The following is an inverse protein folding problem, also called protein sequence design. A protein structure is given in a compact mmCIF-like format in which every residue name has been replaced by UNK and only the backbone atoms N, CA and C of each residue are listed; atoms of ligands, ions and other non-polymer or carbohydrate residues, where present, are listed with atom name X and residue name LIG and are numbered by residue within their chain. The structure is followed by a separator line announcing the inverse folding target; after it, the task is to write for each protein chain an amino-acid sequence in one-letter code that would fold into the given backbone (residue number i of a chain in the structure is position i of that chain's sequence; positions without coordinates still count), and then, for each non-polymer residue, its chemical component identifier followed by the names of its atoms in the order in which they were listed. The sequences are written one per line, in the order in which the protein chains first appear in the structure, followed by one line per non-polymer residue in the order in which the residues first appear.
data_IF_151074196707
#
_entry.id   IF_151074196707
#
_cell.length_a   1.000
_cell.length_b   1.000
_cell.length_c   1.000
_cell.angle_alpha   90.00
_cell.angle_beta   90.00
_cell.angle_gamma   90.00
#
_symmetry.space_group_name_H-M   'P 1'
#
loop_
_entity.id
_entity.type
_entity.pdbx_description
1 polymer ?
#
# COMPACT_ATOMS: atom_id res chain seq x y z
N UNK A 1 82.84 16.05 -38.47
CA UNK A 1 81.38 15.51 -38.44
C UNK A 1 81.01 14.30 -37.81
N UNK A 2 79.67 14.56 -37.22
CA UNK A 2 78.38 15.73 -37.12
C UNK A 2 78.10 15.84 -36.33
N UNK A 3 77.46 17.51 -36.38
CA UNK A 3 77.01 17.63 -34.93
C UNK A 3 75.30 17.59 -34.79
N UNK A 4 74.93 17.13 -33.10
CA UNK A 4 73.72 17.36 -33.06
C UNK A 4 72.66 18.95 -32.85
N UNK A 5 71.37 18.76 -33.20
CA UNK A 5 70.65 19.92 -33.12
C UNK A 5 69.96 20.20 -34.02
N UNK A 6 68.56 20.12 -34.24
CA UNK A 6 67.07 19.73 -32.99
C UNK A 6 66.42 20.53 -33.69
N UNK A 7 64.71 19.44 -33.72
CA UNK A 7 63.57 19.37 -34.72
C UNK A 7 62.54 20.05 -33.72
N UNK A 8 62.05 21.41 -34.45
CA UNK A 8 61.37 21.65 -33.95
C UNK A 8 59.57 20.92 -33.45
N UNK A 9 59.10 21.16 -32.11
CA UNK A 9 57.85 21.05 -31.79
C UNK A 9 56.86 22.23 -31.44
N UNK A 10 56.62 23.39 -32.37
CA UNK A 10 55.41 24.06 -31.79
C UNK A 10 54.47 23.37 -30.78
N UNK A 11 54.32 24.00 -29.95
CA UNK A 11 53.51 24.18 -28.77
C UNK A 11 51.87 24.37 -29.26
N UNK A 12 51.05 23.71 -29.60
CA UNK A 12 49.63 23.90 -29.66
C UNK A 12 48.97 23.73 -28.23
N UNK A 13 49.23 24.66 -27.15
CA UNK A 13 48.18 24.92 -26.20
C UNK A 13 46.91 24.65 -26.92
N UNK A 14 46.03 23.22 -26.39
CA UNK A 14 45.23 22.75 -26.39
C UNK A 14 44.40 23.49 -24.75
N UNK A 15 43.70 24.02 -24.35
CA UNK A 15 43.14 24.54 -23.62
C UNK A 15 41.81 23.26 -23.39
N UNK A 16 42.53 22.19 -22.82
CA UNK A 16 41.22 21.23 -22.02
C UNK A 16 40.62 21.60 -21.19
N UNK A 17 39.35 22.29 -21.36
CA UNK A 17 38.36 22.57 -20.42
C UNK A 17 38.88 21.68 -18.74
N UNK A 18 38.96 21.61 -17.66
CA UNK A 18 38.88 21.01 -16.32
C UNK A 18 37.69 20.01 -15.86
N UNK A 19 36.83 20.93 -16.47
CA UNK A 19 35.12 20.55 -15.67
C UNK A 19 34.82 19.13 -16.55
N UNK A 20 34.97 18.48 -17.69
CA UNK A 20 34.01 17.44 -18.64
C UNK A 20 34.97 16.14 -18.12
N UNK A 21 36.07 15.82 -17.04
CA UNK A 21 36.52 14.66 -16.01
C UNK A 21 35.61 14.05 -15.39
N UNK A 22 35.09 15.06 -14.54
CA UNK A 22 34.89 15.09 -13.18
C UNK A 22 33.04 13.96 -13.42
N UNK A 23 32.13 14.12 -14.75
CA UNK A 23 31.04 14.02 -14.62
C UNK A 23 30.63 12.58 -14.36
N UNK A 24 31.63 11.65 -15.57
CA UNK A 24 30.97 10.41 -15.62
C UNK A 24 31.75 9.30 -14.65
N UNK A 25 32.48 9.81 -13.50
CA UNK A 25 32.81 8.88 -12.58
C UNK A 25 31.90 9.24 -11.25
N UNK A 26 30.71 10.48 -11.34
CA UNK A 26 30.10 10.42 -10.55
C UNK A 26 28.85 9.40 -10.59
N UNK A 27 28.17 9.05 -11.74
CA UNK A 27 26.94 8.07 -11.94
C UNK A 27 27.23 6.49 -11.55
N UNK A 28 28.92 6.23 -11.54
CA UNK A 28 29.29 4.96 -11.12
C UNK A 28 29.66 4.84 -9.73
N UNK A 29 30.09 5.37 -8.93
CA UNK A 29 30.74 5.71 -7.77
C UNK A 29 29.37 5.05 -6.47
N UNK A 30 30.09 3.61 -6.39
CA UNK A 30 29.71 2.71 -5.88
C UNK A 30 29.82 3.08 -3.90
N UNK A 31 30.33 4.97 -4.47
CA UNK A 31 29.98 5.01 -3.05
C UNK A 31 29.09 4.83 -1.92
N UNK A 32 27.70 4.97 -2.52
CA UNK A 32 26.92 4.74 -1.40
C UNK A 32 26.76 2.84 -1.15
N UNK A 33 27.07 2.35 -1.63
CA UNK A 33 27.34 1.19 -0.94
C UNK A 33 28.59 0.45 -0.44
N UNK A 34 29.61 1.28 0.03
CA UNK A 34 30.72 1.16 0.64
C UNK A 34 30.93 1.97 1.67
N UNK A 35 31.07 3.33 1.49
CA UNK A 35 31.34 4.07 2.77
C UNK A 35 30.60 4.55 3.56
N UNK A 36 28.79 3.63 3.88
CA UNK A 36 28.44 4.12 4.65
C UNK A 36 27.85 2.79 5.14
N UNK A 37 27.96 2.13 6.62
CA UNK A 37 27.71 0.86 7.19
C UNK A 37 26.72 0.35 6.71
N UNK A 38 26.46 -0.85 6.00
CA UNK A 38 25.42 -1.63 6.05
C UNK A 38 23.78 -1.59 6.59
N UNK A 39 24.08 -0.87 8.05
CA UNK A 39 23.01 -0.44 8.46
C UNK A 39 22.03 0.74 8.28
N UNK A 40 22.90 1.44 7.50
CA UNK A 40 22.15 2.49 7.54
C UNK A 40 21.18 2.95 6.13
N UNK A 41 20.06 4.00 6.58
CA UNK A 41 18.86 3.66 5.46
C UNK A 41 19.52 3.94 4.13
N UNK A 42 20.35 5.02 3.68
CA UNK A 42 21.08 4.97 2.49
C UNK A 42 21.79 4.25 1.47
N UNK A 43 22.41 2.95 2.41
CA UNK A 43 22.57 1.65 2.24
C UNK A 43 21.49 0.67 1.74
N UNK A 44 21.60 0.11 -0.14
CA UNK A 44 20.54 -0.59 -0.07
C UNK A 44 20.09 -2.11 0.85
N UNK A 45 21.44 -2.53 1.36
CA UNK A 45 21.06 -3.39 2.88
C UNK A 45 20.42 -3.32 3.61
N UNK A 46 21.03 -1.84 4.54
CA UNK A 46 20.17 -1.04 5.44
C UNK A 46 18.73 -0.77 4.89
N UNK A 47 18.23 -0.48 3.59
CA UNK A 47 16.75 -0.15 3.72
C UNK A 47 16.09 -1.34 3.31
N UNK A 48 16.67 -2.77 3.01
CA UNK A 48 16.40 -3.92 2.74
C UNK A 48 15.67 -4.15 4.13
N UNK A 49 16.64 -4.60 4.78
CA UNK A 49 16.29 -4.92 6.40
C UNK A 49 15.24 -4.37 6.90
N UNK A 50 15.33 -2.82 7.01
CA UNK A 50 13.77 -1.94 7.45
C UNK A 50 12.42 -2.20 6.74
N UNK A 51 12.99 -2.34 5.38
CA UNK A 51 11.43 -2.97 5.04
C UNK A 51 11.17 -4.25 5.13
N UNK A 52 12.32 -5.34 5.47
CA UNK A 52 11.89 -6.62 5.64
C UNK A 52 11.28 -6.81 7.34
N UNK A 53 11.81 -5.85 8.01
CA UNK A 53 11.21 -5.57 9.46
C UNK A 53 9.74 -4.86 9.60
N UNK A 54 9.24 -4.52 8.49
CA UNK A 54 8.13 -3.20 8.46
C UNK A 54 7.10 -4.57 7.93
N UNK A 55 7.73 -5.02 7.03
CA UNK A 55 6.51 -6.60 6.23
C UNK A 55 6.38 -7.46 7.19
N UNK A 56 7.42 -7.86 8.11
CA UNK A 56 7.65 -8.95 9.01
C UNK A 56 6.52 -9.06 10.02
N UNK A 57 6.29 -7.80 10.68
CA UNK A 57 5.60 -7.30 11.87
C UNK A 57 4.21 -7.26 11.63
N UNK A 58 3.52 -7.04 10.53
CA UNK A 58 1.68 -7.94 10.10
C UNK A 58 1.97 -9.48 9.80
N UNK A 59 2.79 -9.88 9.17
CA UNK A 59 2.99 -11.28 9.36
C UNK A 59 3.50 -12.17 10.34
N UNK A 60 3.65 -11.65 11.13
CA UNK A 60 3.98 -12.57 12.78
C UNK A 60 2.68 -12.16 13.31
N UNK A 61 1.90 -10.70 13.38
CA UNK A 61 0.91 -10.84 13.97
C UNK A 61 -0.23 -11.63 13.24
N UNK A 62 -0.75 -12.17 12.11
CA UNK A 62 -1.71 -12.50 11.24
C UNK A 62 -1.50 -14.31 11.70
N UNK A 63 -0.30 -14.32 11.92
CA UNK A 63 0.00 -15.87 12.37
C UNK A 63 -0.35 -15.94 14.20
N UNK A 64 -0.11 -15.04 14.49
CA UNK A 64 -0.32 -15.74 16.07
C UNK A 64 -1.65 -15.05 16.18
N UNK A 65 -2.80 -14.51 15.89
CA UNK A 65 -3.72 -14.64 15.98
C UNK A 65 -4.78 -15.79 15.24
N UNK A 66 -4.24 -16.35 14.38
CA UNK A 66 -4.38 -17.96 13.81
C UNK A 66 -4.00 -18.99 14.77
N UNK A 67 -3.13 -18.57 15.61
CA UNK A 67 -2.76 -19.88 16.73
C UNK A 67 -3.31 -19.64 17.95
N UNK A 68 -4.02 -18.30 18.03
CA UNK A 68 -5.04 -17.84 19.06
C UNK A 68 -6.65 -18.85 18.54
N UNK A 69 -6.79 -18.52 17.68
CA UNK A 69 -8.22 -19.22 17.20
C UNK A 69 -7.85 -20.38 17.35
N UNK A 70 -7.04 -20.96 16.86
CA UNK A 70 -6.99 -22.69 17.19
C UNK A 70 -7.20 -23.05 18.35
N UNK A 71 -6.91 -22.47 19.00
CA UNK A 71 -7.10 -22.94 20.75
C UNK A 71 -8.12 -22.89 21.22
N UNK A 72 -9.14 -21.73 20.23
CA UNK A 72 -10.60 -21.69 20.70
C UNK A 72 -11.32 -22.79 20.15
N UNK A 73 -11.36 -23.10 18.46
CA UNK A 73 -11.91 -23.88 17.79
C UNK A 73 -11.08 -24.53 16.92
N UNK A 74 -10.54 -25.51 16.66
CA UNK A 74 -9.44 -25.81 15.46
C UNK A 74 -10.39 -26.23 14.21
N UNK A 75 -11.77 -26.60 14.18
CA UNK A 75 -12.87 -26.75 12.70
C UNK A 75 -13.06 -24.88 11.96
N UNK A 76 -12.54 -23.96 13.06
CA UNK A 76 -12.88 -22.85 12.70
C UNK A 76 -11.96 -21.91 12.33
N UNK A 77 -10.86 -22.32 11.72
CA UNK A 77 -9.70 -21.98 11.43
C UNK A 77 -9.80 -21.00 10.30
N UNK A 78 -10.04 -22.38 9.36
CA UNK A 78 -10.27 -21.96 7.78
C UNK A 78 -11.61 -20.60 7.81
N UNK A 79 -11.94 -20.95 8.91
CA UNK A 79 -13.27 -19.39 8.92
C UNK A 79 -12.73 -17.72 8.58
N UNK A 80 -11.24 -17.90 9.41
CA UNK A 80 -10.29 -16.54 9.39
C UNK A 80 -9.95 -16.40 8.18
N UNK A 81 -9.55 -17.36 6.86
CA UNK A 81 -9.27 -16.77 5.45
C UNK A 81 -10.49 -16.31 5.13
N UNK A 82 -11.88 -16.24 5.23
CA UNK A 82 -12.63 -15.53 5.37
C UNK A 82 -12.29 -14.07 5.01
N UNK A 83 -11.71 -13.59 5.87
CA UNK A 83 -11.31 -12.19 6.23
C UNK A 83 -10.45 -11.90 5.12
N UNK A 84 -9.46 -12.87 5.11
CA UNK A 84 -8.54 -12.64 3.72
C UNK A 84 -9.60 -12.16 2.07
N UNK A 85 -10.41 -13.30 1.70
CA UNK A 85 -11.65 -13.46 0.73
C UNK A 85 -12.28 -12.17 0.39
N UNK A 86 -12.79 -11.73 1.66
CA UNK A 86 -13.53 -10.52 1.48
C UNK A 86 -11.96 -9.25 1.24
N UNK A 87 -11.37 -9.24 1.96
CA UNK A 87 -9.91 -8.01 1.67
C UNK A 87 -9.70 -8.46 0.05
N UNK A 88 -9.58 -9.81 -0.74
CA UNK A 88 -9.05 -9.67 -1.91
C UNK A 88 -10.25 -9.06 -3.04
N UNK A 89 -11.76 -9.27 -2.34
CA UNK A 89 -12.30 -8.47 -3.07
C UNK A 89 -12.37 -7.26 -3.20
N UNK A 90 -12.29 -6.52 -1.89
CA UNK A 90 -11.62 -4.97 -2.04
C UNK A 90 -10.57 -4.46 -2.68
N UNK A 91 -9.79 -5.42 -2.40
CA UNK A 91 -8.70 -4.80 -3.22
C UNK A 91 -8.80 -4.24 -4.44
N UNK A 92 -10.02 -4.88 -5.23
CA UNK A 92 -10.28 -4.34 -6.60
C UNK A 92 -10.81 -3.17 -6.42
N UNK A 93 -11.47 -2.77 -5.50
CA UNK A 93 -11.92 -1.33 -5.61
C UNK A 93 -10.29 -0.35 -5.37
N UNK A 94 -9.61 -0.39 -4.06
CA UNK A 94 -8.34 -0.05 -3.77
C UNK A 94 -7.60 -0.09 -4.49
N UNK A 95 -7.44 -0.84 -5.96
CA UNK A 95 -6.50 -0.79 -7.06
C UNK A 95 -6.73 -0.05 -7.84
N UNK A 96 -8.13 0.26 -7.86
CA UNK A 96 -8.66 1.12 -9.01
C UNK A 96 -8.06 2.47 -8.74
N UNK A 97 -9.67 3.19 -8.53
CA UNK A 97 -9.38 4.78 -8.13
C UNK A 97 -8.38 5.08 -7.82
N UNK A 98 -7.52 5.17 -6.25
CA UNK A 98 -6.53 5.00 -5.53
C UNK A 98 -5.40 5.08 -5.99
N UNK A 99 -5.33 4.37 -6.98
CA UNK A 99 -3.88 4.26 -7.81
C UNK A 99 -4.31 5.42 -8.61
N UNK A 100 -4.58 5.85 -9.66
CA UNK A 100 -5.60 7.18 -10.32
C UNK A 100 -4.61 8.46 -9.75
N UNK A 101 -4.13 8.60 -7.78
CA UNK A 101 -3.81 9.91 -7.38
C UNK A 101 -2.92 10.23 -7.93
N UNK A 102 -1.41 9.48 -8.46
CA UNK A 102 -0.35 9.71 -8.78
C UNK A 102 -0.10 10.53 -9.93
N UNK A 103 -1.34 10.54 -10.86
CA UNK A 103 -1.59 11.17 -12.20
C UNK A 103 -2.54 12.17 -12.39
N UNK A 104 -3.04 12.33 -10.55
CA UNK A 104 -4.07 13.22 -10.74
C UNK A 104 -4.18 14.54 -9.56
N UNK A 105 -3.86 13.79 -8.48
CA UNK A 105 -3.70 14.41 -7.16
C UNK A 105 -2.37 15.29 -6.85
N UNK A 106 -1.52 14.10 -7.51
CA UNK A 106 -0.17 14.95 -7.31
C UNK A 106 0.69 15.56 -8.38
N UNK A 107 -0.19 15.70 -9.24
CA UNK A 107 0.46 16.89 -10.33
C UNK A 107 0.11 18.18 -9.73
N UNK A 108 1.22 18.26 -9.58
CA UNK A 108 1.44 20.01 -8.73
C UNK A 108 1.67 21.02 -9.95
N UNK A 109 1.91 20.90 -11.02
CA UNK A 109 2.55 21.54 -11.98
C UNK A 109 0.99 22.41 -12.66
N UNK A 110 0.36 21.21 -13.26
CA UNK A 110 -0.80 21.85 -13.93
C UNK A 110 -1.97 22.05 -13.41
N UNK A 111 -2.08 21.94 -11.84
CA UNK A 111 -3.48 22.11 -10.84
C UNK A 111 -3.12 23.06 -9.85
N UNK A 112 -3.88 23.55 -9.22
CA UNK A 112 -4.23 24.44 -8.42
C UNK A 112 -3.71 23.35 -7.01
N UNK A 113 -3.72 23.48 -5.70
CA UNK A 113 -4.08 22.89 -4.45
C UNK A 113 -5.60 22.93 -4.04
N UNK A 114 -6.49 23.96 -4.34
CA UNK A 114 -7.77 23.53 -4.39
C UNK A 114 -8.41 22.49 -5.42
N UNK A 115 -8.15 22.26 -6.63
CA UNK A 115 -8.41 21.43 -7.25
C UNK A 115 -8.04 20.12 -7.23
N UNK A 116 -6.64 20.08 -6.22
CA UNK A 116 -6.12 18.66 -5.61
C UNK A 116 -6.78 18.39 -4.65
N UNK A 117 -7.27 19.34 -3.64
CA UNK A 117 -8.15 18.61 -2.84
C UNK A 117 -9.53 18.24 -2.87
N UNK A 118 -9.94 18.97 -4.19
CA UNK A 118 -11.25 18.29 -4.37
C UNK A 118 -11.04 17.12 -5.02
N UNK A 119 -10.32 16.89 -5.85
CA UNK A 119 -10.03 15.68 -6.26
C UNK A 119 -10.03 14.29 -5.02
N UNK A 120 -9.46 14.97 -3.74
CA UNK A 120 -9.03 14.37 -2.34
C UNK A 120 -10.35 14.22 -2.01
N UNK A 121 -11.23 14.98 -1.62
CA UNK A 121 -12.40 14.90 -0.90
C UNK A 121 -13.22 13.64 -2.02
N UNK A 122 -13.47 13.82 -3.47
CA UNK A 122 -14.01 12.80 -4.39
C UNK A 122 -13.61 11.92 -3.88
N UNK A 123 -12.47 11.46 -4.20
CA UNK A 123 -11.86 9.97 -4.21
C UNK A 123 -12.18 9.25 -2.63
N UNK A 124 -12.53 9.79 -1.80
CA UNK A 124 -11.97 9.41 -0.09
C UNK A 124 -14.04 9.35 -0.48
N UNK A 125 -14.43 10.38 -0.70
CA UNK A 125 -16.18 10.27 -0.89
C UNK A 125 -16.66 8.60 -1.77
N UNK A 126 -16.22 9.31 -2.46
CA UNK A 126 -16.68 7.56 -3.83
C UNK A 126 -16.43 6.49 -3.30
N UNK A 127 -14.86 5.92 -2.81
CA UNK A 127 -14.50 4.93 -2.05
C UNK A 127 -15.10 4.31 -0.95
N UNK A 128 -15.58 5.77 -0.12
CA UNK A 128 -16.37 5.24 1.43
C UNK A 128 -17.76 4.54 0.71
N UNK A 129 -18.68 5.27 -0.01
CA UNK A 129 -19.49 4.73 -0.88
C UNK A 129 -19.56 3.48 -1.55
N UNK A 130 -18.42 3.39 -2.08
CA UNK A 130 -17.96 1.53 -2.62
C UNK A 130 -18.15 0.96 -1.69
N UNK A 131 -17.13 1.26 -0.97
CA UNK A 131 -16.88 0.21 0.47
C UNK A 131 -17.94 -0.41 0.61
N UNK A 132 -18.97 0.67 1.27
CA UNK A 132 -20.60 0.36 2.05
C UNK A 132 -21.24 -0.37 1.19
N UNK A 133 -21.66 -0.05 0.14
CA UNK A 133 -22.09 -1.15 -0.81
C UNK A 133 -21.74 -2.12 -1.26
N UNK A 134 -20.66 -2.16 -1.13
CA UNK A 134 -19.55 -4.07 -1.12
C UNK A 134 -20.16 -4.75 0.56
N UNK A 135 -19.70 -3.74 1.62
CA UNK A 135 -20.22 -4.17 3.09
C UNK A 135 -21.48 -4.77 2.93
N UNK A 136 -22.56 -3.92 2.17
CA UNK A 136 -23.98 -4.48 2.61
C UNK A 136 -24.26 -5.65 1.51
N UNK A 137 -23.32 -6.02 0.25
CA UNK A 137 -23.44 -6.93 -0.76
C UNK A 137 -23.03 -8.19 0.26
N UNK A 138 -22.16 -8.05 0.72
CA UNK A 138 -21.05 -9.26 2.13
C UNK A 138 -22.38 -9.40 2.82
N UNK A 139 -22.81 -8.75 3.66
CA UNK A 139 -23.34 -9.27 4.30
C UNK A 139 -24.70 -9.60 4.14
N UNK A 140 -25.30 -9.21 2.96
CA UNK A 140 -26.39 -9.60 2.59
C UNK A 140 -26.44 -11.13 1.96
N UNK A 141 -25.13 -11.37 1.18
CA UNK A 141 -24.72 -12.79 0.52
C UNK A 141 -24.56 -13.63 1.50
N UNK A 142 -23.87 -13.35 2.56
CA UNK A 142 -23.44 -14.43 3.35
C UNK A 142 -23.15 -15.66 3.38
N UNK A 143 -24.34 -16.28 3.28
CA UNK A 143 -24.94 -17.37 2.75
C UNK A 143 -24.11 -17.34 1.94
N UNK A 144 -24.11 -17.31 0.55
CA UNK A 144 -23.42 -17.78 -0.60
C UNK A 144 -22.34 -17.33 -0.20
N UNK A 145 -21.46 -16.36 0.06
CA UNK A 145 -20.73 -16.22 0.56
C UNK A 145 -19.67 -17.62 1.48
N UNK A 146 -20.32 -17.98 2.51
CA UNK A 146 -19.87 -19.10 2.87
C UNK A 146 -20.31 -20.20 2.18
N UNK A 147 -21.14 -20.45 1.72
CA UNK A 147 -21.65 -21.49 0.66
C UNK A 147 -19.81 -21.88 -0.26
N UNK A 148 -19.63 -20.82 -0.88
CA UNK A 148 -18.48 -20.96 -1.78
C UNK A 148 -17.00 -21.08 -1.02
N UNK A 149 -16.52 -20.26 0.18
CA UNK A 149 -15.51 -19.90 0.70
C UNK A 149 -15.08 -21.03 2.18
N UNK A 150 -16.28 -21.56 2.20
CA UNK A 150 -15.91 -22.67 3.48
C UNK A 150 -16.62 -23.70 3.64
N UNK A 151 -15.92 -24.57 4.04
CA UNK A 151 -15.85 -26.07 3.89
C UNK A 151 -17.31 -26.32 4.81
N UNK A 152 -18.17 -27.55 4.58
CA UNK A 152 -19.25 -27.58 4.86
C UNK A 152 -19.90 -27.70 6.12
N UNK A 153 -18.95 -28.41 7.24
CA UNK A 153 -19.09 -28.46 8.43
C UNK A 153 -18.94 -26.85 9.35
N UNK A 154 -17.90 -26.05 8.52
CA UNK A 154 -17.91 -24.90 9.37
C UNK A 154 -18.79 -23.79 8.82
N UNK A 155 -19.86 -23.59 7.74
CA UNK A 155 -20.65 -22.92 7.03
C UNK A 155 -21.50 -22.46 8.24
N UNK A 156 -21.78 -22.80 8.81
CA UNK A 156 -23.26 -21.84 9.85
C UNK A 156 -22.65 -21.37 11.09
N UNK A 157 -21.23 -22.07 11.64
CA UNK A 157 -20.70 -20.59 12.32
C UNK A 157 -20.04 -19.99 11.66
N UNK A 158 -19.62 -19.85 10.48
CA UNK A 158 -19.27 -18.73 9.89
C UNK A 158 -19.88 -17.89 9.45
N UNK A 159 -21.11 -18.11 9.13
CA UNK A 159 -22.64 -16.81 8.90
C UNK A 159 -22.04 -15.26 9.53
N UNK A 160 -22.27 -15.79 10.61
CA UNK A 160 -22.19 -14.57 11.84
C UNK A 160 -20.53 -13.88 11.45
N UNK A 161 -19.70 -14.74 11.50
CA UNK A 161 -18.49 -13.84 11.18
C UNK A 161 -18.04 -12.74 9.56
N UNK A 162 -18.65 -13.49 8.57
CA UNK A 162 -19.08 -12.98 7.23
C UNK A 162 -19.51 -11.85 7.56
N UNK A 163 -20.97 -11.62 7.98
CA UNK A 163 -21.63 -10.64 8.34
C UNK A 163 -20.92 -9.57 8.83
N UNK A 164 -20.09 -9.82 10.15
CA UNK A 164 -19.04 -8.75 11.02
C UNK A 164 -17.96 -8.41 10.11
N UNK A 165 -17.45 -9.35 9.33
CA UNK A 165 -16.20 -9.08 9.17
C UNK A 165 -16.05 -8.55 7.28
N UNK A 166 -17.86 -8.36 6.73
CA UNK A 166 -18.24 -7.48 5.47
C UNK A 166 -17.70 -5.96 5.66
N UNK A 167 -17.79 -5.67 6.79
CA UNK A 167 -17.88 -4.18 7.51
C UNK A 167 -16.10 -3.76 7.10
N UNK A 168 -15.11 -4.51 6.90
CA UNK A 168 -13.66 -4.39 6.96
C UNK A 168 -13.32 -3.93 5.31
N UNK A 169 -14.33 -3.99 4.31
CA UNK A 169 -14.45 -3.55 2.76
C UNK A 169 -14.56 -1.88 3.18
N UNK A 170 -15.22 -1.55 3.86
CA UNK A 170 -15.76 -0.38 4.24
C UNK A 170 -14.35 0.36 4.83
N UNK A 171 -13.78 -0.39 6.04
CA UNK A 171 -12.43 0.03 6.28
C UNK A 171 -11.67 0.74 5.43
N UNK A 172 -11.26 -0.88 4.85
CA UNK A 172 -10.23 -0.70 3.97
C UNK A 172 -10.32 0.49 3.03
N UNK A 173 -11.49 0.12 2.20
CA UNK A 173 -11.89 1.57 1.42
C UNK A 173 -11.54 2.93 1.78
N UNK A 174 -11.75 3.43 2.94
CA UNK A 174 -11.77 4.65 3.32
C UNK A 174 -9.83 4.30 4.05
N UNK A 175 -8.98 3.35 4.55
CA UNK A 175 -7.82 3.42 4.61
C UNK A 175 -7.17 3.57 3.59
N UNK A 176 -7.11 3.31 2.40
CA UNK A 176 -6.51 2.99 1.14
C UNK A 176 -7.09 3.97 0.79
N UNK A 177 -8.16 5.19 0.61
CA UNK A 177 -8.28 6.77 0.08
C UNK A 177 -7.82 7.25 0.71
N UNK A 178 -7.50 7.46 1.86
CA UNK A 178 -7.08 8.67 2.95
C UNK A 178 -5.77 8.40 2.38
N UNK A 179 -4.73 7.05 2.86
CA UNK A 179 -3.69 7.17 2.86
C UNK A 179 -2.64 7.65 1.41
N UNK A 180 -3.74 6.73 0.26
CA UNK A 180 -3.20 7.65 -1.15
C UNK A 180 -3.41 9.09 -1.22
N UNK A 181 -4.50 9.49 -0.80
CA UNK A 181 -4.68 10.48 -1.51
C UNK A 181 -3.77 11.37 -0.05
N UNK A 182 -3.63 11.13 0.94
CA UNK A 182 -2.95 12.45 2.01
C UNK A 182 -1.17 12.08 1.37
N UNK A 183 -0.98 10.84 0.80
CA UNK A 183 0.89 10.88 -0.16
C UNK A 183 0.65 11.57 -1.16
N UNK A 184 -0.28 11.58 -1.75
CA UNK A 184 -0.47 12.22 -3.37
C UNK A 184 -0.44 13.99 -2.81
N UNK A 185 -0.57 14.30 -1.73
CA UNK A 185 -0.73 16.06 -1.02
C UNK A 185 0.36 16.06 -0.29
N UNK A 186 1.66 15.70 0.13
CA UNK A 186 2.72 15.28 0.50
C UNK A 186 2.62 15.73 1.97
N UNK A 187 1.31 14.90 2.64
CA UNK A 187 0.82 15.00 3.91
C UNK A 187 1.06 13.29 4.12
N UNK A 188 2.38 13.04 4.30
CA UNK A 188 2.61 11.56 5.06
C UNK A 188 2.67 10.92 6.35
N UNK A 189 2.83 12.25 7.00
CA UNK A 189 1.70 12.21 8.56
C UNK A 189 0.56 11.20 8.66
N UNK A 190 -0.50 11.51 8.28
CA UNK A 190 -1.87 10.78 7.91
C UNK A 190 -1.89 9.04 7.99
N UNK A 191 -1.11 8.65 6.87
CA UNK A 191 -0.91 7.08 7.02
C UNK A 191 0.00 6.69 7.88
N UNK A 192 0.88 7.84 8.43
CA UNK A 192 1.66 7.16 10.06
C UNK A 192 0.67 7.04 10.97
N UNK A 193 -0.36 8.02 11.01
CA UNK A 193 -1.16 7.46 12.15
C UNK A 193 -2.02 6.35 12.15
N UNK A 194 -2.28 6.47 11.08
CA UNK A 194 -3.35 5.16 10.67
C UNK A 194 -2.59 4.28 10.90
N UNK A 195 -1.85 3.83 10.56
CA UNK A 195 -0.71 2.31 10.71
C UNK A 195 -0.40 2.51 12.01
N UNK A 196 0.14 3.25 12.75
CA UNK A 196 0.14 3.46 14.33
C UNK A 196 -0.78 2.45 15.10
N UNK A 197 -1.83 3.73 14.66
CA UNK A 197 -3.70 3.14 15.56
C UNK A 197 -3.83 1.93 15.22
N UNK A 198 -3.67 1.26 14.25
CA UNK A 198 -4.15 0.23 13.83
C UNK A 198 -3.45 -0.89 14.25
N UNK A 199 -1.82 -1.09 14.87
CA UNK A 199 -0.92 -1.86 15.24
C UNK A 199 -1.21 -2.32 16.34
N UNK A 200 -1.11 -0.63 17.16
CA UNK A 200 -1.33 -0.80 18.81
C UNK A 200 -2.21 -0.79 19.03
N UNK A 201 -3.41 -0.65 18.80
CA UNK A 201 -4.92 -0.90 19.36
C UNK A 201 -5.15 -2.50 18.82
N UNK A 202 -4.90 -3.19 17.75
CA UNK A 202 -5.36 -4.52 17.92
C UNK A 202 -3.88 -5.11 18.42
N UNK A 203 -3.03 -4.89 18.48
CA UNK A 203 -2.44 -6.13 19.84
C UNK A 203 -2.77 -5.72 21.12
N UNK A 204 -3.01 -4.73 21.50
CA UNK A 204 -3.51 -4.53 22.79
C UNK A 204 -4.89 -5.52 23.10
N UNK A 205 -5.73 -5.24 22.13
CA UNK A 205 -7.14 -5.43 21.91
C UNK A 205 -7.27 -7.36 22.23
N UNK A 206 -6.42 -7.54 20.90
CA UNK A 206 -6.34 -9.44 21.06
C UNK A 206 -5.11 -9.77 22.46
N UNK A 207 -4.47 -9.16 22.47
CA UNK A 207 -3.56 -9.39 23.85
C UNK A 207 -4.82 -9.62 25.05
N UNK A 208 -5.50 -8.78 25.40
CA UNK A 208 -6.73 -8.55 26.37
C UNK A 208 -7.71 -9.24 26.60
N UNK A 209 -8.51 -9.68 25.14
CA UNK A 209 -9.62 -9.78 25.04
C UNK A 209 -9.62 -12.04 24.69
N UNK A 210 -8.70 -11.90 23.97
CA UNK A 210 -8.10 -13.30 22.98
C UNK A 210 -7.02 -14.14 23.22
N UNK A 211 -5.95 -13.50 24.02
CA UNK A 211 -4.99 -14.36 23.97
C UNK A 211 -4.97 -15.15 25.92
N UNK A 212 -4.11 -16.73 25.58
CA UNK A 212 -4.83 -17.26 26.77
C UNK A 212 -4.48 -16.59 27.91
N UNK A 213 -3.92 -15.41 27.92
CA UNK A 213 -3.94 -14.82 29.68
C UNK A 213 -4.57 -13.53 29.19
N UNK A 214 -5.88 -13.77 28.56
CA UNK A 214 -6.60 -12.68 29.35
C UNK A 214 -7.70 -12.28 30.40
N UNK A 215 -7.57 -10.80 30.40
CA UNK A 215 -7.98 -10.24 31.34
C UNK A 215 -9.98 -10.13 31.84
N UNK A 216 -10.09 -11.45 32.57
CA UNK A 216 -11.57 -12.06 32.33
C UNK A 216 -12.25 -13.01 32.45
N UNK A 217 -13.29 -13.30 32.99
CA UNK A 217 -13.86 -14.96 33.21
C UNK A 217 -14.52 -15.41 31.56
N UNK A 218 -14.59 -14.39 30.47
CA UNK A 218 -15.47 -14.82 29.38
C UNK A 218 -14.69 -15.70 28.53
N UNK A 219 -15.23 -16.53 27.64
CA UNK A 219 -15.07 -17.18 26.74
C UNK A 219 -14.83 -16.36 25.22
N UNK A 220 -13.16 -16.45 25.26
CA UNK A 220 -13.51 -16.31 24.09
C UNK A 220 -14.06 -16.56 22.62
N UNK A 221 -14.68 -16.14 21.96
CA UNK A 221 -14.87 -16.36 20.56
C UNK A 221 -14.76 -15.93 19.21
N UNK A 222 -14.72 -17.00 18.33
CA UNK A 222 -14.46 -16.32 16.65
C UNK A 222 -15.03 -14.97 16.37
N UNK A 223 -16.47 -14.78 16.63
CA UNK A 223 -16.92 -13.55 16.41
C UNK A 223 -16.38 -11.80 17.17
N UNK A 224 -16.24 -12.46 18.13
CA UNK A 224 -15.41 -11.63 18.98
C UNK A 224 -13.79 -10.91 18.51
N UNK A 225 -13.44 -12.27 17.79
CA UNK A 225 -12.44 -11.83 16.97
C UNK A 225 -12.57 -11.02 15.81
N UNK A 226 -13.80 -11.21 14.69
CA UNK A 226 -13.68 -10.43 13.60
C UNK A 226 -14.49 -9.34 14.09
N UNK A 227 -15.55 -9.17 15.36
CA UNK A 227 -15.49 -7.71 15.91
C UNK A 227 -14.31 -7.05 16.33
N UNK A 228 -13.88 -7.34 17.24
CA UNK A 228 -11.77 -6.35 17.36
C UNK A 228 -11.18 -6.06 16.09
N UNK A 229 -10.86 -6.79 15.27
CA UNK A 229 -9.96 -6.77 14.06
C UNK A 229 -10.92 -5.79 13.34
N UNK A 230 -12.33 -5.97 12.97
CA UNK A 230 -12.90 -4.76 12.37
C UNK A 230 -13.23 -3.24 13.19
N UNK A 231 -13.13 -3.48 14.64
CA UNK A 231 -13.05 -2.00 15.24
C UNK A 231 -11.49 -1.09 15.19
N UNK A 232 -11.05 -2.38 15.23
CA UNK A 232 -9.23 -1.35 14.76
C UNK A 232 -9.43 -1.16 13.78
N UNK A 233 -9.62 -2.00 12.65
CA UNK A 233 -9.62 -0.99 11.04
C UNK A 233 -10.36 -0.23 11.15
N UNK A 234 -11.39 -0.22 11.60
CA UNK A 234 -12.80 1.13 11.36
C UNK A 234 -12.39 2.41 11.88
N UNK A 235 -11.61 2.52 13.75
CA UNK A 235 -10.57 3.41 14.32
C UNK A 235 -9.93 3.76 13.64
N UNK A 236 -8.87 3.00 13.19
CA UNK A 236 -7.54 3.51 12.28
C UNK A 236 -8.55 4.20 11.00
N UNK A 237 -8.84 3.78 10.09
CA UNK A 237 -9.56 4.28 9.33
C UNK A 237 -10.17 5.98 9.16
N UNK A 238 -10.91 5.49 10.54
CA UNK A 238 -11.87 7.19 10.79
C UNK A 238 -10.74 8.40 11.76
N UNK A 239 -10.04 7.91 12.57
CA UNK A 239 -9.32 8.54 12.96
C UNK A 239 -8.27 9.25 12.11
N UNK A 240 -7.29 8.31 10.91
CA UNK A 240 -6.93 8.70 9.76
C UNK A 240 -7.58 10.13 9.34
N UNK A 241 -8.83 9.77 8.74
CA UNK A 241 -9.46 10.36 7.85
C UNK A 241 -10.43 12.20 9.17
N UNK A 242 -10.02 11.73 10.17
CA UNK A 242 -10.22 13.18 10.93
C UNK A 242 -9.24 13.85 11.30
N UNK A 243 -8.46 13.33 11.16
CA UNK A 243 -6.74 14.20 11.16
C UNK A 243 -6.17 14.45 9.82
N UNK A 244 -6.91 13.82 8.79
CA UNK A 244 -6.90 14.74 7.10
C UNK A 244 -7.71 15.51 7.37
N UNK A 245 -8.67 15.69 7.71
CA UNK A 245 -10.10 16.75 7.80
C UNK A 245 -9.26 17.96 8.57
N UNK A 246 -8.98 17.72 9.65
CA UNK A 246 -8.17 18.47 10.83
C UNK A 246 -7.02 19.43 10.16
N UNK A 247 -6.14 18.41 9.82
CA UNK A 247 -4.70 19.33 9.15
C UNK A 247 -5.11 19.89 7.88
N UNK A 248 -6.78 19.76 7.18
CA UNK A 248 -6.87 20.72 6.18
C UNK A 248 -7.17 21.69 6.52
N UNK A 249 -8.23 21.98 7.50
CA UNK A 249 -9.06 22.77 8.36
C UNK A 249 -7.57 23.83 8.96
N UNK A 250 -7.06 23.50 9.29
CA UNK A 250 -6.16 24.24 10.52
C UNK A 250 -4.84 25.04 9.15
N UNK A 251 -4.55 24.18 8.22
CA UNK A 251 -4.25 24.81 7.16
C UNK A 251 -4.79 26.41 6.58
N UNK A 252 -5.97 26.26 6.38
CA UNK A 252 -7.06 27.11 5.36
C UNK A 252 -7.25 28.23 6.60
N UNK A 253 -7.13 27.96 7.77
CA UNK A 253 -7.79 29.00 8.78
C UNK A 253 -6.71 29.94 8.70
N UNK A 254 -5.30 29.74 8.33
CA UNK A 254 -4.38 30.26 7.83
C UNK A 254 -3.93 31.54 6.66
N UNK A 255 -5.06 30.87 5.85
CA UNK A 255 -5.12 31.60 4.79
C UNK A 255 -6.40 32.09 3.73
N UNK A 256 -8.04 32.30 4.68
CA UNK A 256 -9.02 33.18 4.28
C UNK A 256 -9.25 33.30 3.49
N UNK A 257 -11.11 32.67 3.42
CA UNK A 257 -11.98 33.70 2.51
C UNK A 257 -11.90 33.31 1.31
N UNK A 258 -11.84 32.13 0.28
CA UNK A 258 -12.60 32.08 -0.53
C UNK A 258 -13.05 30.39 -0.47
N UNK A 259 -14.11 30.87 -0.43
CA UNK A 259 -14.82 29.65 -0.71
C UNK A 259 -15.44 28.76 -2.09
N UNK A 260 -14.47 28.10 -3.02
CA UNK A 260 -15.02 27.52 -4.25
C UNK A 260 -13.88 26.27 -4.00
N UNK A 261 -14.94 25.16 -3.74
CA UNK A 261 -14.87 24.02 -4.60
C UNK A 261 -14.14 22.45 -3.60
N UNK A 262 -15.19 22.82 -2.32
CA UNK A 262 -14.56 21.73 -1.44
C UNK A 262 -15.61 20.30 -1.18
N UNK A 263 -16.65 20.87 -2.18
CA UNK A 263 -17.00 19.32 -2.10
C UNK A 263 -16.58 18.40 -3.37
N UNK A 264 -17.33 16.94 -3.06
CA UNK A 264 -16.72 15.67 -4.11
C UNK A 264 -17.80 16.40 -4.99
N UNK A 265 -17.04 16.19 -6.55
CA UNK A 265 -17.53 16.39 -8.05
C UNK A 265 -17.60 15.24 -8.40
N UNK A 266 -19.04 15.53 -9.48
CA UNK A 266 -18.94 14.17 -10.58
C UNK A 266 -17.54 14.19 -11.44
N UNK A 267 -17.21 15.43 -11.55
CA UNK A 267 -16.23 15.88 -13.12
C UNK A 267 -14.90 15.23 -12.31
N UNK A 268 -14.78 15.58 -11.21
CA UNK A 268 -13.71 15.32 -10.38
C UNK A 268 -13.32 14.39 -10.20
N UNK A 269 -14.36 13.14 -9.70
CA UNK A 269 -14.63 11.84 -10.57
C UNK A 269 -13.95 10.60 -11.72
N UNK A 270 -14.66 11.34 -12.80
CA UNK A 270 -14.44 11.22 -14.33
C UNK A 270 -13.17 11.46 -14.60
N UNK A 271 -12.65 12.76 -13.78
CA UNK A 271 -11.06 12.68 -13.94
C UNK A 271 -10.37 11.58 -13.32
N UNK A 272 -10.27 10.94 -11.95
CA UNK A 272 -10.04 9.62 -11.64
C UNK A 272 -10.28 8.67 -11.65
N UNK A 273 -11.10 8.72 -12.87
CA UNK A 273 -11.60 7.16 -13.27
C UNK A 273 -11.13 6.97 -14.77
N UNK A 274 -10.40 7.78 -15.29
CA UNK A 274 -10.05 7.42 -16.75
C UNK A 274 -8.14 7.31 -16.69
N UNK A 275 -7.84 7.11 -15.33
CA UNK A 275 -6.75 6.21 -15.06
C UNK A 275 -6.73 4.91 -14.49
N UNK A 276 -7.34 5.06 -13.32
CA UNK A 276 -7.99 4.46 -12.60
C UNK A 276 -8.93 2.84 -13.31
N UNK A 277 -9.37 3.23 -14.43
CA UNK A 277 -10.14 2.29 -14.70
C UNK A 277 -9.32 0.98 -15.50
N UNK A 278 -7.73 1.26 -16.02
CA UNK A 278 -7.22 0.31 -16.39
C UNK A 278 -6.70 -1.04 -15.04
N UNK A 279 -6.32 -0.08 -14.22
CA UNK A 279 -6.09 -0.64 -13.24
C UNK A 279 -6.84 -1.81 -12.18
N UNK A 280 -8.33 -1.13 -12.04
CA UNK A 280 -8.80 -1.75 -11.67
C UNK A 280 -10.01 -3.00 -12.16
N UNK A 281 -9.67 -2.96 -13.61
CA UNK A 281 -9.86 -4.36 -14.25
C UNK A 281 -8.48 -5.25 -14.40
N UNK A 282 -7.30 -4.96 -14.18
CA UNK A 282 -6.28 -5.61 -14.19
C UNK A 282 -6.28 -6.41 -12.64
N UNK A 283 -6.99 -5.67 -11.75
CA UNK A 283 -7.14 -5.97 -10.21
C UNK A 283 -8.29 -7.26 -9.90
N UNK A 284 -9.26 -6.88 -10.97
CA UNK A 284 -10.46 -7.65 -11.04
C UNK A 284 -10.50 -8.94 -11.60
N UNK A 285 -9.14 -8.84 -12.86
CA UNK A 285 -9.08 -10.26 -13.43
C UNK A 285 -8.05 -10.64 -12.04
N UNK A 286 -7.18 -10.54 -12.00
CA UNK A 286 -6.42 -10.76 -10.79
C UNK A 286 -7.16 -11.39 -9.59
N UNK A 287 -7.63 -10.91 -8.95
CA UNK A 287 -8.65 -11.23 -7.87
C UNK A 287 -9.71 -12.41 -8.21
N UNK A 288 -10.16 -11.98 -9.38
CA UNK A 288 -11.39 -12.93 -9.98
C UNK A 288 -10.95 -14.44 -9.94
N UNK A 289 -9.51 -14.32 -10.62
CA UNK A 289 -8.81 -15.60 -11.01
C UNK A 289 -8.23 -16.52 -9.55
N UNK A 290 -7.94 -15.62 -8.68
CA UNK A 290 -7.51 -15.87 -7.23
C UNK A 290 -8.77 -16.77 -6.88
N UNK A 291 -9.85 -15.79 -7.05
CA UNK A 291 -11.19 -16.24 -5.55
C UNK A 291 -11.49 -17.69 -6.47
N UNK A 292 -11.66 -17.73 -8.13
CA UNK A 292 -12.17 -18.80 -8.54
C UNK A 292 -11.23 -20.12 -8.12
N UNK A 293 -9.94 -19.96 -8.06
CA UNK A 293 -9.11 -21.40 -7.44
C UNK A 293 -9.49 -21.13 -6.25
N UNK A 294 -9.71 -20.49 -5.34
CA UNK A 294 -10.03 -20.91 -3.77
C UNK A 294 -10.67 -21.43 -3.71
N UNK A 295 -12.37 -20.92 -4.64
CA UNK A 295 -13.60 -21.78 -4.45
C UNK A 295 -13.28 -23.15 -4.89
N UNK A 296 -12.27 -23.47 -5.97
CA UNK A 296 -11.97 -24.95 -6.15
C UNK A 296 -11.46 -25.36 -5.68
N UNK A 297 -10.74 -25.20 -4.93
CA UNK A 297 -10.04 -25.71 -3.30
C UNK A 297 -10.65 -26.17 -2.30
N UNK A 298 -11.61 -25.36 -2.02
CA UNK A 298 -12.70 -25.16 -1.08
C UNK A 298 -13.54 -26.66 -1.44
N UNK A 299 -13.97 -26.49 -3.04
CA UNK A 299 -15.06 -27.50 -3.05
C UNK A 299 -14.47 -29.04 -3.10
N UNK A 300 -13.36 -29.19 -3.02
CA UNK A 300 -12.63 -30.46 -2.74
C UNK A 300 -12.54 -31.59 -1.56
N UNK A 301 -12.07 -30.56 -0.46
CA UNK A 301 -12.64 -30.79 1.17
C UNK A 301 -12.06 -29.87 1.76
N UNK A 302 -12.42 -29.93 3.59
CA UNK A 302 -11.90 -29.72 4.57
C UNK A 302 -10.72 -29.95 4.25
N UNK A 303 -10.23 -30.74 4.13
CA UNK A 303 -8.25 -31.25 4.53
C UNK A 303 -7.69 -30.02 3.05
N UNK A 304 -8.40 -30.25 2.43
CA UNK A 304 -7.62 -29.16 1.06
C UNK A 304 -7.67 -27.56 1.67
N UNK A 305 -8.92 -27.18 1.81
CA UNK A 305 -9.05 -25.94 2.45
C UNK A 305 -8.16 -25.69 3.65
N UNK A 306 -7.84 -26.40 4.31
CA UNK A 306 -6.75 -26.35 5.81
C UNK A 306 -5.45 -26.28 5.42
N UNK A 307 -4.90 -27.80 4.12
CA UNK A 307 -3.55 -27.44 3.71
C UNK A 307 -3.51 -26.24 2.66
N UNK A 308 -5.07 -25.56 2.11
CA UNK A 308 -4.56 -24.00 1.30
C UNK A 308 -4.57 -22.64 2.20
N UNK A 309 -4.92 -22.80 3.55
CA UNK A 309 -4.71 -22.39 4.14
C UNK A 309 -3.51 -22.22 5.20
N UNK A 310 -2.60 -23.45 5.29
CA UNK A 310 -1.34 -23.24 5.93
C UNK A 310 -0.44 -22.57 4.39
N UNK A 311 -0.67 -23.43 3.29
CA UNK A 311 0.29 -22.76 2.22
C UNK A 311 0.13 -21.35 2.24
N UNK A 312 -0.77 -20.50 2.15
CA UNK A 312 -1.22 -19.70 1.94
C UNK A 312 -0.24 -18.67 2.89
N UNK A 313 -0.23 -19.18 4.14
CA UNK A 313 0.23 -18.28 5.79
C UNK A 313 1.90 -18.65 5.04
N UNK A 314 2.29 -19.40 4.94
CA UNK A 314 3.81 -19.70 4.67
C UNK A 314 4.20 -18.94 2.89
N UNK A 315 2.83 -19.07 2.13
CA UNK A 315 3.62 -18.27 1.10
C UNK A 315 3.50 -16.88 1.12
N UNK A 316 2.70 -16.57 2.39
CA UNK A 316 2.72 -14.75 2.39
C UNK A 316 4.22 -14.33 3.49
N UNK A 317 4.21 -15.64 4.32
CA UNK A 317 5.28 -14.84 5.39
C UNK A 317 6.56 -15.48 4.95
N UNK A 318 6.25 -16.54 4.40
CA UNK A 318 8.33 -16.31 3.99
C UNK A 318 8.71 -15.87 2.35
N UNK A 319 7.32 -16.13 1.62
CA UNK A 319 7.76 -15.35 0.08
C UNK A 319 7.28 -13.98 0.24
N UNK A 320 6.42 -14.12 0.15
CA UNK A 320 5.81 -12.61 -0.39
C UNK A 320 5.99 -11.61 0.43
N UNK A 321 6.80 -11.65 2.12
CA UNK A 321 7.29 -10.83 2.88
C UNK A 321 9.11 -9.92 1.92
N UNK A 322 9.72 -11.10 1.69
CA UNK A 322 10.90 -10.87 1.10
C UNK A 322 10.91 -10.29 0.23
N UNK A 323 9.65 -10.80 -0.79
CA UNK A 323 9.63 -10.58 -2.17
C UNK A 323 8.83 -8.75 -2.49
N UNK A 324 8.24 -8.41 -1.47
CA UNK A 324 8.07 -7.05 -1.18
C UNK A 324 8.80 -6.40 -0.52
N UNK A 325 9.63 -6.79 0.46
CA UNK A 325 11.00 -5.83 1.04
C UNK A 325 11.91 -5.39 -0.03
N UNK A 326 12.12 -6.50 -1.01
CA UNK A 326 13.19 -6.25 -2.54
C UNK A 326 12.18 -5.44 -3.64
N UNK A 327 11.45 -5.73 -3.85
CA UNK A 327 10.03 -4.74 -4.53
C UNK A 327 10.50 -3.22 -4.00
N UNK A 328 9.85 -3.15 -2.69
CA UNK A 328 9.67 -1.71 -2.71
C UNK A 328 11.19 -1.38 -1.82
N UNK A 329 12.16 -1.69 -1.80
CA UNK A 329 13.67 -1.48 -2.16
C UNK A 329 13.99 -1.41 -3.18
N UNK A 330 13.50 -2.08 -4.39
CA UNK A 330 14.31 -1.60 -5.46
C UNK A 330 13.42 -0.25 -6.55
N UNK A 331 12.47 -0.17 -5.79
CA UNK A 331 11.22 1.07 -6.04
C UNK A 331 12.28 2.26 -5.64
N UNK A 332 12.75 2.00 -4.29
CA UNK A 332 13.25 3.14 -3.57
C UNK A 332 14.66 3.58 -4.50
N UNK A 333 15.38 2.80 -4.91
CA UNK A 333 16.46 3.52 -5.19
C UNK A 333 16.17 2.99 -6.65
N UNK A 334 15.71 2.39 -7.64
CA UNK A 334 15.59 3.20 -8.91
C UNK A 334 14.76 4.23 -9.17
N UNK A 335 13.87 4.48 -8.18
CA UNK A 335 13.38 6.04 -8.11
C UNK A 335 14.10 6.94 -7.83
N UNK A 336 15.10 6.93 -6.88
CA UNK A 336 16.22 7.55 -6.34
C UNK A 336 17.39 8.39 -7.76
N UNK A 337 17.57 6.89 -8.80
CA UNK A 337 18.79 6.84 -9.72
C UNK A 337 17.73 8.17 -10.95
N UNK A 338 16.45 7.48 -11.54
CA UNK A 338 15.46 7.89 -12.05
C UNK A 338 15.62 9.37 -11.75
N UNK A 339 15.22 9.89 -10.77
CA UNK A 339 15.29 11.22 -10.48
C UNK A 339 16.40 12.02 -10.62
N UNK A 340 17.42 11.66 -10.24
CA UNK A 340 18.62 12.13 -10.32
C UNK A 340 19.38 12.41 -12.72
N UNK A 341 18.85 11.25 -12.74
CA UNK A 341 18.96 10.91 -14.25
C UNK A 341 17.88 12.45 -14.84
N UNK A 342 17.09 12.47 -14.53
CA UNK A 342 15.91 13.61 -14.97
C UNK A 342 16.65 14.69 -14.83
N UNK A 343 16.79 15.27 -13.32
CA UNK A 343 17.04 15.97 -13.19
C UNK A 343 18.58 16.54 -13.94
N UNK A 344 19.96 15.99 -14.13
CA UNK A 344 20.55 16.23 -15.36
C UNK A 344 20.42 16.48 -16.24
N UNK A 345 19.69 15.61 -16.80
CA UNK A 345 19.26 15.78 -18.19
C UNK A 345 18.15 17.38 -18.58
N UNK A 346 17.11 17.81 -17.53
CA UNK A 346 16.79 18.65 -17.53
C UNK A 346 17.77 19.62 -17.50
N UNK A 347 18.69 19.79 -16.74
CA UNK A 347 19.54 21.07 -16.25
C UNK A 347 20.84 21.28 -17.76
N UNK A 348 20.55 20.27 -18.05
CA UNK A 348 21.78 20.07 -19.74
C UNK A 348 20.77 20.18 -20.89
N UNK A 349 19.40 20.51 -20.57
CA UNK A 349 18.67 20.68 -21.68
C UNK A 349 18.58 20.13 -22.87
N UNK A 350 19.16 18.33 -22.42
CA UNK A 350 19.47 17.53 -23.52
C UNK A 350 17.32 17.16 -24.12
N UNK A 351 16.69 17.28 -23.03
CA UNK A 351 15.28 17.28 -23.09
C UNK A 351 14.77 18.30 -24.29
N UNK A 352 14.68 19.35 -24.38
CA UNK A 352 14.34 20.69 -25.22
C UNK A 352 14.73 20.14 -26.43
N UNK A 353 15.53 19.53 -26.88
CA UNK A 353 16.37 19.10 -28.07
C UNK A 353 15.58 17.70 -28.65
N UNK A 354 14.98 16.84 -27.76
CA UNK A 354 14.35 15.83 -27.90
C UNK A 354 13.17 15.97 -27.95
N UNK A 355 12.40 16.83 -27.45
CA UNK A 355 10.95 17.26 -27.39
C UNK A 355 10.67 18.29 -29.05
N UNK A 356 11.91 19.18 -29.50
CA UNK A 356 11.53 19.48 -30.97
C UNK A 356 12.10 18.71 -32.03
N UNK A 357 11.86 17.38 -31.61
CA UNK A 357 12.17 16.30 -33.08
C UNK A 357 11.09 15.26 -32.76
N UNK A 358 9.95 15.35 -31.88
CA UNK A 358 8.37 14.78 -32.19
C UNK A 358 7.44 16.11 -32.48
#
# INVERSE_FOLDING_TARGET
MGPTLGNNSTEVHVVTDPDDEDTHDSLLSLRWTVESGWWRRSSYAGCLLYNVSSFMLPALYNTLVKIWIANIDSSLVVTTDVYTYIGTVAEVLNEGLPRAVWVTIADQVTRSYESRLELAYTLVAFQTVLGLIMSIIFTSAAKAFTATFVPHEARKASITYVQISAFSALSSAIEVAVSNATRALDKPDVPLVISSVKIVVNIILDLLVISKIHVGGWSPSINMQAAIRLGCDMVAALTGLAYFIQTINLSEERRSWHNIGKFPTFSAFLTLLKPGWLTFIESAVRNALYLWLVAGIVAMSADYATAWGIFTTIRWGLIMVPVQALEATSLAFVGHFWAIFKGNNIQSGRWRKLASKL
#
